data_IF_702262741051
#
_entry.id   IF_702262741051
#
_cell.length_a   1.000
_cell.length_b   1.000
_cell.length_c   1.000
_cell.angle_alpha   90.00
_cell.angle_beta   90.00
_cell.angle_gamma   90.00
#
_symmetry.space_group_name_H-M   'P 1'
#
loop_
_entity.id
_entity.type
_entity.pdbx_description
1 polymer ?
#
# COMPACT_ATOMS: atom_id res chain seq x y z
N UNK A 1 7.80 -17.45 -12.26
CA UNK A 1 6.68 -16.94 -11.35
C UNK A 1 6.33 -16.60 -13.34
N UNK A 2 4.74 -16.53 -13.77
CA UNK A 2 4.72 -16.14 -14.94
C UNK A 2 3.65 -15.20 -14.55
N UNK A 3 3.96 -13.55 -14.80
CA UNK A 3 2.87 -12.05 -14.94
C UNK A 3 2.49 -11.85 -16.01
N UNK A 4 0.90 -12.16 -15.93
CA UNK A 4 -0.13 -11.28 -16.87
C UNK A 4 -0.30 -10.12 -16.70
N UNK A 5 0.60 -9.55 -18.04
CA UNK A 5 1.13 -7.80 -17.88
C UNK A 5 0.09 -7.84 -18.87
N UNK A 6 -0.96 -6.34 -18.17
CA UNK A 6 -1.79 -5.69 -19.38
C UNK A 6 -1.45 -4.46 -18.71
N UNK A 7 -2.18 -3.89 -20.39
CA UNK A 7 -2.43 -2.25 -20.70
C UNK A 7 -2.74 -1.43 -19.17
N UNK A 8 -2.10 -0.34 -18.53
CA UNK A 8 -3.03 0.12 -17.57
C UNK A 8 -3.47 1.69 -18.38
N UNK A 9 -4.59 1.58 -18.20
CA UNK A 9 -5.42 2.84 -19.25
C UNK A 9 -5.47 4.18 -18.81
N UNK A 10 -5.20 4.25 -16.98
CA UNK A 10 -4.76 5.52 -16.39
C UNK A 10 -3.39 6.24 -17.16
N UNK A 11 -2.41 5.68 -17.78
CA UNK A 11 -1.03 6.30 -18.02
C UNK A 11 -0.52 5.43 -19.36
N UNK A 12 -0.44 5.82 -20.39
CA UNK A 12 -0.27 5.47 -22.29
C UNK A 12 0.85 4.40 -21.34
N UNK A 13 1.59 3.51 -22.88
CA UNK A 13 2.81 3.12 -22.52
C UNK A 13 3.09 2.50 -21.36
N UNK A 14 2.37 2.73 -20.12
CA UNK A 14 2.85 1.70 -19.03
C UNK A 14 1.58 0.05 -18.80
N UNK A 15 2.34 -0.74 -18.33
CA UNK A 15 1.72 -1.94 -17.83
C UNK A 15 1.12 -2.10 -15.98
N UNK A 16 0.32 -3.11 -16.52
CA UNK A 16 -0.22 -3.43 -14.55
C UNK A 16 0.19 -4.76 -14.54
N UNK A 17 0.31 -5.47 -13.60
CA UNK A 17 -0.33 -6.61 -12.58
C UNK A 17 -0.29 -6.82 -11.62
N UNK A 18 -1.02 -7.97 -10.79
CA UNK A 18 -1.81 -8.33 -10.05
C UNK A 18 -1.00 -9.36 -9.81
N UNK A 19 -0.76 -9.68 -8.17
CA UNK A 19 -0.23 -10.93 -8.12
C UNK A 19 -0.34 -11.19 -6.78
N UNK A 20 -1.06 -12.56 -6.16
CA UNK A 20 -0.87 -12.80 -5.41
C UNK A 20 -0.45 -14.03 -4.58
N UNK A 21 -0.13 -14.00 -3.06
CA UNK A 21 1.19 -14.69 -3.09
C UNK A 21 1.05 -15.36 -1.45
N UNK A 22 1.39 -16.39 -1.63
CA UNK A 22 1.50 -16.68 0.61
C UNK A 22 3.11 -17.23 0.84
N UNK A 23 3.42 -16.94 1.80
CA UNK A 23 4.79 -17.03 2.92
C UNK A 23 4.87 -16.61 4.24
N UNK A 24 6.03 -16.59 4.19
CA UNK A 24 6.34 -16.23 5.65
C UNK A 24 6.29 -15.35 6.17
N UNK A 25 5.38 -14.76 7.61
CA UNK A 25 5.44 -13.47 7.81
C UNK A 25 7.00 -12.49 7.56
N UNK A 26 6.71 -11.21 7.28
CA UNK A 26 7.19 -10.40 6.72
C UNK A 26 7.88 -10.41 5.38
N UNK A 27 7.04 -11.31 4.60
CA UNK A 27 7.51 -11.28 2.85
C UNK A 27 6.96 -10.08 2.50
N UNK A 28 6.06 -9.71 2.36
CA UNK A 28 5.17 -8.11 2.45
C UNK A 28 6.59 -7.28 1.79
N UNK A 29 7.30 -6.97 3.41
CA UNK A 29 8.16 -5.87 3.51
C UNK A 29 9.58 -6.27 2.54
N UNK A 30 9.79 -7.77 2.45
CA UNK A 30 10.85 -8.43 1.50
C UNK A 30 10.56 -7.73 -0.01
N UNK A 31 9.22 -8.28 -0.51
CA UNK A 31 9.00 -7.93 -1.59
C UNK A 31 9.04 -6.24 -1.61
N UNK A 32 8.42 -5.35 -1.14
CA UNK A 32 8.32 -3.71 -1.27
C UNK A 32 9.81 -3.52 -1.23
N UNK A 33 10.68 -3.88 -0.06
CA UNK A 33 12.42 -3.58 -0.87
C UNK A 33 13.03 -3.92 -1.42
N UNK A 34 12.65 -4.97 -2.28
CA UNK A 34 13.02 -5.58 -3.88
C UNK A 34 12.73 -4.81 -4.75
N UNK A 35 11.44 -4.25 -4.69
CA UNK A 35 11.02 -3.54 -6.23
C UNK A 35 11.26 -1.74 -5.81
N UNK A 36 12.11 -1.33 -4.19
CA UNK A 36 12.28 0.01 -4.59
C UNK A 36 13.05 0.15 -5.64
N UNK A 37 14.20 -0.80 -6.03
CA UNK A 37 14.98 -0.38 -6.97
C UNK A 37 14.78 0.04 -8.61
N UNK A 38 13.22 0.14 -8.41
CA UNK A 38 12.43 0.28 -9.97
C UNK A 38 11.82 1.92 -9.46
N UNK A 39 12.77 2.83 -10.32
CA UNK A 39 12.48 4.11 -10.22
C UNK A 39 11.15 5.03 -10.74
N UNK A 40 10.57 4.16 -11.70
CA UNK A 40 9.29 4.26 -12.09
C UNK A 40 8.10 3.43 -11.75
N UNK A 41 7.96 2.47 -10.42
CA UNK A 41 7.48 1.86 -10.25
C UNK A 41 5.97 2.04 -9.20
N UNK A 42 4.90 2.22 -9.79
CA UNK A 42 3.75 2.32 -8.67
C UNK A 42 3.59 0.84 -8.13
N UNK A 43 3.17 0.85 -7.05
CA UNK A 43 3.14 -0.65 -5.99
C UNK A 43 1.98 -0.79 -5.06
N UNK A 44 1.63 -1.48 -4.96
CA UNK A 44 1.12 -1.49 -3.04
C UNK A 44 1.37 -3.14 -3.03
N UNK A 45 1.97 -4.00 -1.80
CA UNK A 45 2.44 -4.51 -1.14
C UNK A 45 0.96 -4.61 0.16
N UNK A 46 0.40 -5.61 0.18
CA UNK A 46 -0.25 -6.05 1.32
C UNK A 46 0.13 -7.72 1.74
N UNK A 47 0.22 -7.55 3.23
CA UNK A 47 0.15 -8.95 4.06
C UNK A 47 -0.61 -9.12 5.18
N UNK A 48 -1.40 -10.25 5.24
CA UNK A 48 -2.22 -10.18 5.78
C UNK A 48 -1.75 -10.39 7.11
N UNK A 49 -2.34 -10.28 8.57
CA UNK A 49 -2.14 -10.59 9.97
C UNK A 49 -2.19 -11.71 9.62
N UNK A 50 -1.11 -12.32 10.95
CA UNK A 50 -0.89 -13.75 11.48
C UNK A 50 -0.80 -14.27 12.85
N UNK A 51 -0.58 -15.30 13.23
CA UNK A 51 -0.69 -15.45 14.81
C UNK A 51 0.53 -14.74 14.95
N UNK A 52 0.44 -13.93 16.24
CA UNK A 52 1.88 -12.61 16.90
C UNK A 52 2.43 -11.84 15.72
N UNK A 53 1.60 -11.96 14.32
CA UNK A 53 2.08 -10.78 13.60
C UNK A 53 1.21 -10.16 13.01
N UNK A 54 1.32 -8.31 12.84
CA UNK A 54 0.22 -7.49 12.42
C UNK A 54 0.53 -7.96 10.83
N UNK A 55 -0.63 -7.46 10.08
CA UNK A 55 -0.89 -7.00 8.67
C UNK A 55 0.09 -5.72 8.36
N UNK A 56 0.20 -5.50 7.39
CA UNK A 56 1.38 -4.43 6.82
C UNK A 56 0.73 -3.88 5.59
N UNK A 57 0.91 -2.85 5.16
CA UNK A 57 0.24 -2.40 3.76
C UNK A 57 1.55 -1.51 3.51
N UNK A 58 2.23 -1.61 2.56
CA UNK A 58 3.37 -0.80 1.48
C UNK A 58 2.82 -0.27 0.20
N UNK A 59 2.88 1.00 0.18
CA UNK A 59 2.38 1.86 -1.19
C UNK A 59 3.61 2.77 -1.33
N UNK A 60 4.18 2.63 -2.68
CA UNK A 60 5.05 3.26 -3.26
C UNK A 60 4.49 4.01 -4.47
N UNK A 61 5.29 5.55 -4.44
CA UNK A 61 5.06 5.96 -5.90
C UNK A 61 6.14 6.93 -6.19
N UNK A 62 7.07 7.20 -7.52
CA UNK A 62 7.96 7.45 -8.41
C UNK A 62 8.39 8.80 -7.57
N UNK A 63 7.20 9.53 -7.17
CA UNK A 63 7.40 11.23 -6.21
C UNK A 63 7.44 11.21 -4.95
N UNK A 64 7.13 9.93 -4.41
CA UNK A 64 6.81 10.18 -2.61
C UNK A 64 7.56 8.96 -2.11
N UNK A 65 8.24 8.24 -3.12
CA UNK A 65 8.64 7.02 -2.63
C UNK A 65 7.77 5.95 -1.72
N UNK A 66 8.46 5.42 -0.67
CA UNK A 66 7.75 4.47 0.11
C UNK A 66 7.30 4.79 1.45
N UNK A 67 6.04 4.61 1.67
CA UNK A 67 4.77 4.61 2.57
C UNK A 67 4.95 3.14 3.32
N UNK A 68 4.53 2.87 4.69
CA UNK A 68 4.26 1.74 5.18
C UNK A 68 2.93 2.16 6.30
N UNK A 69 1.94 1.18 6.00
CA UNK A 69 0.86 1.32 7.31
C UNK A 69 1.09 -0.21 8.11
N UNK A 70 0.75 -0.06 9.64
CA UNK A 70 0.15 -1.94 10.49
C UNK A 70 -1.13 -1.76 9.80
N UNK A 71 -1.31 -3.22 9.64
CA UNK A 71 -3.10 -3.46 9.54
C UNK A 71 -3.53 -4.27 10.50
N UNK A 72 -4.72 -4.09 10.46
CA UNK A 72 -5.48 -5.16 11.18
C UNK A 72 -5.89 -6.42 10.50
N UNK A 73 -6.48 -7.44 11.37
CA UNK A 73 -6.69 -8.52 10.93
C UNK A 73 -7.98 -8.62 9.77
N UNK A 74 -8.55 -7.55 9.54
CA UNK A 74 -9.62 -7.45 8.11
C UNK A 74 -8.92 -6.51 7.65
N UNK A 75 -7.88 -5.76 7.71
CA UNK A 75 -7.33 -5.06 6.19
C UNK A 75 -7.54 -3.66 6.89
N UNK A 76 -8.03 -3.10 7.92
CA UNK A 76 -7.91 -1.34 8.37
C UNK A 76 -6.45 -1.38 8.55
N UNK A 77 -6.35 0.28 8.27
CA UNK A 77 -4.91 0.97 8.59
C UNK A 77 -4.82 1.22 9.83
N UNK A 78 -3.89 0.73 10.70
CA UNK A 78 -3.82 0.74 12.59
C UNK A 78 -2.95 2.32 12.21
N UNK A 79 -3.64 3.37 12.60
CA UNK A 79 -2.34 4.32 13.14
C UNK A 79 -2.09 4.02 14.68
N UNK A 80 -1.02 4.36 14.98
CA UNK A 80 -0.69 3.93 16.63
C UNK A 80 -0.82 5.24 17.66
N UNK A 81 -1.06 4.87 18.64
CA UNK A 81 -1.37 6.09 19.56
C UNK A 81 0.15 7.22 19.28
N UNK A 82 1.03 6.93 19.15
CA UNK A 82 2.45 8.15 19.40
C UNK A 82 2.33 8.97 17.90
N UNK A 83 1.82 8.28 16.82
CA UNK A 83 1.69 9.29 15.73
C UNK A 83 0.37 9.98 15.84
N UNK A 84 -0.90 9.64 16.49
CA UNK A 84 -1.76 10.80 17.25
C UNK A 84 -1.26 11.68 17.94
N UNK A 85 -0.58 11.34 18.81
CA UNK A 85 -0.19 12.44 20.16
C UNK A 85 0.86 13.48 19.36
N UNK A 86 1.90 12.26 18.06
CA UNK A 86 2.86 13.67 17.75
C UNK A 86 2.14 14.54 16.83
N UNK A 87 0.98 14.49 15.76
CA UNK A 87 0.41 14.97 15.19
C UNK A 87 -0.64 16.29 16.44
N UNK A 88 -0.63 15.66 17.73
CA UNK A 88 -1.65 17.01 18.05
C UNK A 88 -0.48 17.47 18.91
N UNK A 89 0.96 17.40 19.15
CA UNK A 89 2.11 17.80 19.78
C UNK A 89 1.98 19.38 18.56
N UNK A 90 2.82 18.26 17.17
CA UNK A 90 2.66 19.64 16.25
C UNK A 90 1.79 20.20 16.17
N UNK A 91 0.89 20.08 15.90
CA UNK A 91 -0.47 20.83 15.18
C UNK A 91 -0.89 22.02 16.71
N UNK A 92 -0.33 21.86 17.93
CA UNK A 92 -0.97 22.62 18.98
C UNK A 92 -2.46 22.95 19.04
N UNK A 93 -2.80 24.14 19.25
CA UNK A 93 -4.21 24.68 18.30
C UNK A 93 -4.74 24.81 17.33
N UNK A 94 -3.81 24.49 16.26
CA UNK A 94 -4.31 24.79 14.86
C UNK A 94 -4.66 23.60 14.52
N UNK A 95 -5.75 23.90 13.90
CA UNK A 95 -6.44 23.15 13.63
C UNK A 95 -5.94 22.43 12.19
N UNK A 96 -5.75 23.34 11.28
CA UNK A 96 -5.24 23.34 9.95
C UNK A 96 -3.78 22.34 9.72
N UNK A 97 -3.24 22.61 10.42
CA UNK A 97 -1.92 21.84 10.94
C UNK A 97 -2.41 20.18 11.52
N UNK A 98 -3.23 20.36 12.13
CA UNK A 98 -3.58 19.07 12.85
C UNK A 98 -4.54 17.82 11.62
N UNK A 99 -5.10 18.73 10.68
CA UNK A 99 -5.42 17.92 9.59
C UNK A 99 -4.86 17.54 9.28
N UNK A 100 -3.36 18.54 8.70
CA UNK A 100 -1.91 18.09 7.78
C UNK A 100 -1.53 16.94 8.26
N UNK A 101 -1.15 16.52 9.66
CA UNK A 101 0.12 15.95 10.11
C UNK A 101 -1.15 14.22 10.40
N UNK A 102 -2.52 14.60 9.97
CA UNK A 102 -3.20 13.06 10.38
C UNK A 102 -3.59 12.66 8.92
N UNK A 103 -3.61 13.55 7.75
CA UNK A 103 -3.46 13.27 6.72
C UNK A 103 -1.92 12.65 6.03
N UNK A 104 -0.48 13.26 6.48
CA UNK A 104 0.47 12.34 6.53
C UNK A 104 0.61 11.34 7.24
N UNK A 105 0.07 11.20 8.77
CA UNK A 105 -0.32 9.57 9.14
C UNK A 105 -0.75 8.67 8.37
N UNK A 106 -2.31 8.90 7.65
CA UNK A 106 -2.73 8.14 6.98
C UNK A 106 -2.22 7.51 5.71
N UNK A 107 -1.10 8.25 5.49
CA UNK A 107 -0.40 8.26 4.40
C UNK A 107 -1.49 8.38 2.89
N UNK A 108 -2.08 9.39 3.02
CA UNK A 108 -3.18 10.36 2.21
C UNK A 108 -3.07 10.70 0.96
N UNK A 109 -1.46 10.94 0.72
CA UNK A 109 -1.20 11.55 -0.60
C UNK A 109 -0.52 10.38 -1.62
N UNK A 110 -0.30 9.11 -0.94
CA UNK A 110 0.01 7.80 -1.86
C UNK A 110 -1.45 7.17 -2.23
N UNK A 111 -2.50 7.58 -1.37
CA UNK A 111 -3.44 6.80 -2.23
C UNK A 111 -4.15 7.74 -2.91
N UNK A 112 -4.34 8.99 -2.93
CA UNK A 112 -5.04 9.80 -3.56
C UNK A 112 -4.27 9.62 -5.25
N UNK A 113 -2.93 9.01 -5.54
CA UNK A 113 -2.00 8.99 -6.28
C UNK A 113 -2.02 7.20 -7.04
N UNK A 114 -2.37 6.26 -6.30
CA UNK A 114 -2.64 4.95 -6.71
C UNK A 114 -4.14 4.90 -6.81
N UNK A 115 -4.86 5.75 -6.22
CA UNK A 115 -6.09 5.01 -6.35
C UNK A 115 -7.16 5.39 -7.97
N UNK A 116 -6.21 6.63 -8.78
CA UNK A 116 -6.51 6.77 -10.07
C UNK A 116 -6.39 5.37 -10.99
N UNK A 117 -5.05 4.56 -10.33
CA UNK A 117 -4.41 2.97 -10.87
C UNK A 117 -5.80 2.17 -10.37
N UNK A 118 -6.00 2.24 -9.10
CA UNK A 118 -6.93 0.93 -8.45
C UNK A 118 -8.64 1.01 -9.42
N UNK A 119 -9.06 2.30 -9.65
CA UNK A 119 -10.15 2.53 -10.12
C UNK A 119 -10.51 1.80 -11.69
N UNK A 120 -9.16 2.00 -12.24
CA UNK A 120 -8.78 1.51 -14.06
C UNK A 120 -8.55 -0.27 -13.52
N UNK A 121 -8.38 -0.85 -12.39
CA UNK A 121 -8.40 -2.64 -12.33
C UNK A 121 -9.75 -2.94 -12.70
N UNK A 122 -11.05 -2.44 -11.92
CA UNK A 122 -12.23 -2.73 -11.90
C UNK A 122 -13.02 -3.34 -13.16
N UNK A 123 -12.35 -3.43 -13.96
CA UNK A 123 -12.88 -3.86 -15.45
C UNK A 123 -11.92 -5.20 -15.56
N UNK A 124 -10.81 -5.84 -15.02
CA UNK A 124 -9.75 -7.25 -15.24
C UNK A 124 -10.34 -8.14 -14.30
N UNK A 125 -10.64 -9.38 -14.93
CA UNK A 125 -11.58 -10.73 -13.68
C UNK A 125 -10.01 -10.95 -12.72
N UNK A 126 -10.84 -11.18 -11.46
CA UNK A 126 -10.22 -12.30 -10.51
C UNK A 126 -9.63 -13.20 -10.24
N UNK A 127 -8.27 -13.88 -10.85
CA UNK A 127 -8.38 -15.31 -10.63
C UNK A 127 -8.02 -15.83 -9.62
N UNK A 128 -8.67 -16.03 -8.74
CA UNK A 128 -8.38 -17.16 -7.86
C UNK A 128 -7.63 -18.48 -7.97
N UNK A 129 -6.52 -18.81 -7.66
CA UNK A 129 -5.77 -19.87 -7.77
C UNK A 129 -5.67 -20.26 -6.80
N UNK A 130 -6.36 -21.52 -6.12
CA UNK A 130 -6.33 -22.67 -5.08
C UNK A 130 -5.65 -23.77 -5.42
N UNK A 131 -4.68 -23.65 -4.85
CA UNK A 131 -3.57 -25.04 -4.52
C UNK A 131 -4.61 -26.14 -3.76
N UNK A 132 -5.22 -26.52 -4.39
CA UNK A 132 -5.32 -28.11 -4.04
C UNK A 132 -4.72 -29.01 -3.18
N UNK A 133 -4.55 -29.57 -2.36
CA UNK A 133 -3.27 -30.39 -1.62
C UNK A 133 -3.90 -31.62 -0.58
#
# INVERSE_FOLDING_TARGET
MNFKWVEQPVLKGVQRTEFYWEGAPGTGAKIASALRGWEHLRYEVTEDASAGNDGGRWMHTPDLGIYYAQTDAVGNTVIPEDRLRYAMDVAGSNALELHRELRLALGQAWDDELEAFRHASSDNQVVWLHKVG
#
